data_IF_968802051734
#
_entry.id   IF_968802051734
#
_cell.length_a   1.000
_cell.length_b   1.000
_cell.length_c   1.000
_cell.angle_alpha   90.00
_cell.angle_beta   90.00
_cell.angle_gamma   90.00
#
_symmetry.space_group_name_H-M   'P 1'
#
loop_
_entity.id
_entity.type
_entity.pdbx_description
1 polymer ?
#
# COMPACT_ATOMS: atom_id res chain seq x y z
N UNK A 1 -14.69 -34.67 47.53
CA UNK A 1 -14.59 -33.19 46.61
C UNK A 1 -15.27 -33.65 45.33
N UNK A 2 -15.84 -32.81 44.64
CA UNK A 2 -16.77 -33.65 43.44
C UNK A 2 -15.63 -33.46 42.24
N UNK A 3 -16.07 -35.04 41.63
CA UNK A 3 -14.70 -34.77 41.03
C UNK A 3 -14.92 -34.13 39.78
N UNK A 4 -16.56 -34.03 38.90
CA UNK A 4 -17.22 -32.88 38.06
C UNK A 4 -16.64 -31.57 38.12
N UNK A 5 -16.31 -31.31 39.53
CA UNK A 5 -16.12 -29.66 39.90
C UNK A 5 -15.25 -29.44 39.56
N UNK A 6 -13.66 -30.31 39.71
CA UNK A 6 -12.36 -30.52 39.52
C UNK A 6 -12.21 -30.44 38.05
N UNK A 7 -13.09 -31.17 37.14
CA UNK A 7 -12.60 -31.59 35.59
C UNK A 7 -12.85 -30.03 35.13
N UNK A 8 -14.57 -29.30 35.12
CA UNK A 8 -14.78 -28.21 35.03
C UNK A 8 -13.71 -27.40 34.95
N UNK A 9 -13.15 -26.97 36.41
CA UNK A 9 -12.29 -26.10 36.97
C UNK A 9 -10.76 -26.30 36.01
N UNK A 10 -10.43 -27.64 35.63
CA UNK A 10 -9.12 -27.62 35.08
C UNK A 10 -9.17 -27.74 33.61
N UNK A 11 -10.46 -27.70 32.98
CA UNK A 11 -10.82 -27.02 30.91
C UNK A 11 -10.95 -25.81 31.13
N UNK A 12 -11.35 -25.03 31.86
CA UNK A 12 -11.50 -23.81 32.32
C UNK A 12 -9.73 -23.05 32.42
N UNK A 13 -9.04 -23.52 33.17
CA UNK A 13 -7.70 -23.19 33.24
C UNK A 13 -6.91 -23.34 32.08
N UNK A 14 -7.18 -24.85 31.59
CA UNK A 14 -6.27 -24.96 30.33
C UNK A 14 -6.53 -24.27 28.87
N UNK A 15 -7.80 -24.23 29.12
CA UNK A 15 -8.48 -23.30 27.75
C UNK A 15 -8.02 -21.62 28.51
N UNK A 16 -7.62 -21.58 29.26
CA UNK A 16 -7.11 -19.72 29.68
C UNK A 16 -5.68 -20.04 29.25
N UNK A 17 -4.78 -20.62 29.68
CA UNK A 17 -3.32 -21.15 29.32
C UNK A 17 -3.46 -21.30 27.99
N UNK A 18 -3.97 -21.52 27.02
CA UNK A 18 -4.01 -21.82 25.54
C UNK A 18 -4.35 -20.57 24.81
N UNK A 19 -5.41 -19.50 24.83
CA UNK A 19 -6.11 -18.14 24.64
C UNK A 19 -4.32 -17.23 25.63
N UNK A 20 -4.41 -17.26 26.30
CA UNK A 20 -2.94 -16.17 26.58
C UNK A 20 -1.41 -16.60 25.88
N UNK A 21 -1.36 -18.26 25.50
CA UNK A 21 -0.41 -18.44 24.88
C UNK A 21 -0.10 -18.15 23.38
N UNK A 22 -1.24 -18.30 22.87
CA UNK A 22 -2.09 -17.62 21.81
C UNK A 22 -1.72 -16.11 21.54
N UNK A 23 -2.31 -15.34 22.43
CA UNK A 23 -2.65 -13.52 22.77
C UNK A 23 -0.58 -13.31 22.89
N UNK A 24 0.09 -14.29 23.40
CA UNK A 24 2.00 -14.19 23.42
C UNK A 24 2.52 -14.03 22.26
N UNK A 25 2.11 -15.20 21.63
CA UNK A 25 2.30 -15.95 20.46
C UNK A 25 1.97 -14.56 19.32
N UNK A 26 0.76 -14.09 19.33
CA UNK A 26 0.51 -13.38 18.04
C UNK A 26 1.26 -12.13 18.35
N UNK A 27 1.16 -11.40 19.82
CA UNK A 27 1.76 -10.43 20.39
C UNK A 27 3.01 -10.30 19.86
N UNK A 28 3.88 -11.52 19.91
CA UNK A 28 5.75 -11.50 19.37
C UNK A 28 5.40 -11.23 17.86
N UNK A 29 6.15 -10.45 16.97
CA UNK A 29 5.73 -9.86 16.12
C UNK A 29 6.33 -11.11 14.71
N UNK A 30 6.67 -12.28 14.97
CA UNK A 30 6.69 -13.43 13.93
C UNK A 30 5.74 -13.96 13.19
N UNK A 31 4.58 -13.91 13.86
CA UNK A 31 3.28 -14.66 13.35
C UNK A 31 2.53 -13.28 12.13
N UNK A 32 2.83 -12.28 11.82
CA UNK A 32 3.14 -10.87 11.17
C UNK A 32 3.69 -11.27 10.26
N UNK A 33 4.73 -11.39 10.78
CA UNK A 33 5.92 -12.07 9.45
C UNK A 33 5.59 -12.76 8.23
N UNK A 34 5.09 -14.24 8.98
CA UNK A 34 4.84 -15.00 8.14
C UNK A 34 3.71 -15.06 7.28
N UNK A 35 2.91 -14.10 8.37
CA UNK A 35 1.15 -13.97 7.27
C UNK A 35 1.67 -12.93 6.00
N UNK A 36 2.77 -12.00 6.54
CA UNK A 36 3.39 -10.81 5.17
C UNK A 36 3.68 -11.97 4.10
N UNK A 37 5.02 -12.94 4.45
CA UNK A 37 5.11 -14.22 3.55
C UNK A 37 4.61 -14.83 2.63
N UNK A 38 3.18 -14.85 3.18
CA UNK A 38 2.28 -15.52 2.53
C UNK A 38 1.42 -14.76 1.54
N UNK A 39 1.09 -13.81 1.80
CA UNK A 39 0.42 -13.01 0.92
C UNK A 39 1.52 -11.77 -0.24
N UNK A 40 2.94 -12.05 -0.15
CA UNK A 40 3.94 -11.95 -1.46
C UNK A 40 4.25 -10.49 -0.76
N UNK A 41 4.22 -9.82 0.64
CA UNK A 41 5.22 -8.84 0.79
C UNK A 41 6.62 -9.12 1.14
N UNK A 42 7.56 -9.59 -0.19
CA UNK A 42 8.53 -10.10 -0.22
C UNK A 42 8.99 -8.76 -0.24
N UNK A 43 10.07 -7.42 0.30
CA UNK A 43 10.94 -6.77 -0.32
C UNK A 43 10.66 -5.69 -1.10
N UNK A 44 10.42 -4.47 -0.82
CA UNK A 44 9.86 -3.28 -0.69
C UNK A 44 8.22 -3.25 -1.19
N UNK A 45 7.23 -2.18 -0.43
CA UNK A 45 6.44 -2.28 -0.88
C UNK A 45 5.66 -1.71 -2.24
N UNK A 46 5.59 -2.39 -2.94
CA UNK A 46 5.27 -1.97 -4.03
C UNK A 46 3.73 -2.06 -4.71
N UNK A 47 3.53 -0.41 -5.03
CA UNK A 47 1.87 -0.32 -4.99
C UNK A 47 2.07 -0.16 -6.87
N UNK A 48 0.53 -0.81 -7.18
CA UNK A 48 0.56 -0.84 -8.87
C UNK A 48 -0.85 0.55 -8.55
N UNK A 49 -0.63 1.35 -9.03
CA UNK A 49 -1.84 2.59 -9.10
C UNK A 49 -2.62 2.20 -10.35
N UNK A 50 -2.06 1.92 -11.60
CA UNK A 50 -2.58 1.47 -12.41
C UNK A 50 -4.00 0.53 -12.24
N UNK A 51 -5.27 1.31 -13.12
CA UNK A 51 -6.34 0.63 -13.47
C UNK A 51 -5.95 -0.99 -13.67
N UNK A 52 -6.86 -1.82 -13.84
CA UNK A 52 -7.09 -3.71 -14.10
C UNK A 52 -7.26 -2.99 -15.45
N UNK A 53 -6.61 -3.90 -16.63
CA UNK A 53 -6.19 -4.04 -18.09
C UNK A 53 -6.29 -2.43 -18.53
N UNK A 54 -5.30 -1.53 -17.79
CA UNK A 54 -4.70 -0.12 -18.97
C UNK A 54 -5.02 -0.48 -20.16
N UNK A 55 -5.87 0.67 -20.32
CA UNK A 55 -6.32 1.31 -22.07
C UNK A 55 -5.75 2.09 -22.11
N UNK A 56 -5.71 3.24 -21.58
CA UNK A 56 -4.81 4.47 -21.58
C UNK A 56 -4.43 5.17 -20.35
N UNK A 57 -3.08 5.65 -20.04
CA UNK A 57 -2.26 6.30 -19.38
C UNK A 57 -2.08 7.91 -19.23
N UNK A 58 -2.81 8.78 -18.71
CA UNK A 58 -2.53 10.34 -19.53
C UNK A 58 -1.71 11.27 -17.79
N UNK A 59 -0.89 12.09 -18.01
CA UNK A 59 -0.02 12.67 -17.47
C UNK A 59 -1.29 14.18 -17.37
N UNK A 60 -1.66 14.29 -15.96
CA UNK A 60 -2.61 15.67 -15.99
C UNK A 60 -1.69 16.53 -15.84
N UNK A 61 -0.99 16.66 -14.92
CA UNK A 61 0.29 17.87 -13.95
C UNK A 61 0.97 18.67 -15.19
N UNK A 62 1.28 19.60 -14.69
CA UNK A 62 1.84 20.71 -15.85
C UNK A 62 3.43 20.31 -15.62
N UNK A 63 3.43 19.90 -14.32
CA UNK A 63 4.91 19.62 -13.80
C UNK A 63 5.65 18.74 -14.35
N UNK A 64 4.45 17.59 -14.86
CA UNK A 64 5.66 16.42 -15.47
C UNK A 64 6.03 16.63 -16.92
N UNK A 65 7.40 16.19 -17.25
CA UNK A 65 8.46 16.41 -18.46
C UNK A 65 7.49 16.08 -19.63
N UNK A 66 7.46 16.98 -20.85
CA UNK A 66 6.72 16.74 -22.06
C UNK A 66 7.35 14.79 -22.43
N UNK A 67 8.73 14.95 -22.21
CA UNK A 67 9.25 13.58 -22.71
C UNK A 67 8.60 12.44 -22.14
N UNK A 68 7.67 12.74 -20.66
CA UNK A 68 7.68 10.93 -19.92
C UNK A 68 5.63 11.16 -21.09
N UNK A 69 5.33 12.87 -21.15
CA UNK A 69 3.57 12.39 -22.16
C UNK A 69 3.92 12.27 -23.61
N UNK A 70 5.06 11.63 -23.70
CA UNK A 70 5.31 11.71 -25.07
C UNK A 70 6.01 10.23 -25.04
N UNK A 71 5.76 9.29 -24.54
CA UNK A 71 6.12 7.63 -24.17
C UNK A 71 4.85 6.75 -24.47
N UNK A 72 5.14 5.69 -24.64
CA UNK A 72 4.34 4.76 -25.80
C UNK A 72 3.47 4.29 -24.37
N UNK A 73 2.04 3.91 -24.73
CA UNK A 73 1.49 3.09 -23.38
C UNK A 73 2.20 1.81 -22.56
N UNK A 74 2.84 1.18 -23.25
CA UNK A 74 3.36 0.13 -22.76
C UNK A 74 4.84 0.42 -22.19
N UNK A 75 5.58 1.76 -22.42
CA UNK A 75 6.63 2.52 -21.69
C UNK A 75 5.87 2.79 -20.51
N UNK A 76 4.93 3.37 -20.70
CA UNK A 76 4.18 4.04 -19.01
C UNK A 76 4.39 3.02 -18.06
N UNK A 77 3.44 1.59 -18.60
CA UNK A 77 3.05 0.48 -17.97
C UNK A 77 3.91 -0.38 -17.00
N UNK A 78 5.15 -0.16 -17.93
CA UNK A 78 6.11 -0.66 -17.40
C UNK A 78 7.03 -0.42 -16.25
N UNK A 79 7.08 1.07 -16.93
CA UNK A 79 7.96 1.81 -16.01
C UNK A 79 7.35 2.52 -14.92
N UNK A 80 6.34 3.05 -14.99
CA UNK A 80 5.25 3.53 -13.73
C UNK A 80 3.79 3.03 -13.59
N UNK A 81 3.58 1.73 -13.80
CA UNK A 81 2.53 1.44 -12.81
C UNK A 81 2.98 0.84 -11.58
N UNK A 82 4.06 -0.05 -12.05
CA UNK A 82 4.26 -0.76 -10.25
C UNK A 82 5.56 0.69 -9.64
N UNK A 83 5.22 0.65 -9.11
CA UNK A 83 6.22 1.80 -7.76
C UNK A 83 6.63 1.30 -6.69
N UNK A 84 7.32 1.37 -6.16
CA UNK A 84 8.29 1.06 -4.96
C UNK A 84 8.30 1.99 -3.98
N UNK A 85 7.11 1.88 -3.08
CA UNK A 85 6.56 2.76 -2.03
C UNK A 85 7.40 2.73 -1.09
N UNK A 86 7.66 3.78 0.12
CA UNK A 86 8.82 4.01 0.68
C UNK A 86 7.47 4.11 2.18
N UNK A 87 7.95 3.73 3.62
CA UNK A 87 6.94 4.33 4.19
C UNK A 87 6.75 5.93 5.06
N UNK A 88 5.45 6.23 5.09
CA UNK A 88 5.18 7.79 5.68
C UNK A 88 5.72 7.36 7.51
N UNK A 89 6.40 8.44 7.94
CA UNK A 89 6.33 8.79 8.93
C UNK A 89 5.64 10.08 9.44
N UNK A 90 4.99 9.95 10.44
CA UNK A 90 4.68 11.55 11.21
C UNK A 90 3.84 12.47 10.02
N UNK A 91 2.89 11.81 8.96
CA UNK A 91 2.21 12.47 8.41
C UNK A 91 0.71 12.89 8.55
N UNK A 92 0.12 13.97 8.65
CA UNK A 92 -1.20 14.39 8.72
C UNK A 92 -1.93 14.00 7.52
N UNK A 93 -2.56 13.34 7.00
CA UNK A 93 -3.00 13.35 5.79
C UNK A 93 -4.09 14.05 5.59
N UNK A 94 -4.55 14.28 6.77
CA UNK A 94 -5.72 14.97 6.40
C UNK A 94 -5.93 16.81 6.04
N UNK A 95 -4.67 16.87 6.30
CA UNK A 95 -4.44 18.26 6.14
C UNK A 95 -3.29 18.46 4.95
N UNK A 96 -3.55 17.43 4.25
CA UNK A 96 -2.52 17.89 3.34
C UNK A 96 -3.30 17.94 1.79
N UNK A 97 -2.98 18.50 0.94
CA UNK A 97 -3.00 19.21 -0.20
C UNK A 97 -2.84 18.69 -1.26
N UNK A 98 -3.52 17.43 -2.16
CA UNK A 98 -3.69 16.77 -2.68
C UNK A 98 -3.73 17.13 -4.60
N UNK A 99 -3.23 17.25 -5.75
CA UNK A 99 -3.63 17.59 -6.67
C UNK A 99 -3.50 16.39 -7.51
N UNK A 100 -4.14 16.50 -8.98
CA UNK A 100 -3.90 15.22 -9.48
C UNK A 100 -3.26 15.44 -10.28
N UNK A 101 -1.81 14.30 -10.26
CA UNK A 101 -1.14 13.92 -11.14
C UNK A 101 -0.89 13.05 -12.64
N UNK A 102 -1.65 12.09 -12.39
CA UNK A 102 -2.00 11.02 -13.40
C UNK A 102 -2.83 10.79 -13.27
N UNK A 103 -3.81 9.89 -14.67
CA UNK A 103 -5.30 9.26 -13.93
C UNK A 103 -4.81 8.27 -15.59
N UNK A 104 -4.91 6.35 -15.11
CA UNK A 104 -5.12 5.45 -15.87
C UNK A 104 -6.64 5.20 -15.85
N UNK A 105 -6.82 4.76 -16.98
CA UNK A 105 -8.13 4.43 -17.32
C UNK A 105 -8.13 3.00 -18.14
N UNK A 106 -8.94 2.07 -17.30
CA UNK A 106 -9.33 0.60 -17.99
C UNK A 106 -10.28 0.05 -18.91
N UNK A 107 -10.15 -1.32 -19.30
CA UNK A 107 -10.75 -1.64 -20.51
C UNK A 107 -12.54 -1.56 -19.75
N UNK A 108 -12.65 -1.54 -18.74
CA UNK A 108 -14.02 -1.71 -17.91
C UNK A 108 -14.59 -0.65 -17.41
N UNK A 109 -14.06 0.98 -18.23
CA UNK A 109 -14.18 2.35 -17.76
C UNK A 109 -14.14 2.48 -16.64
N UNK A 110 -13.18 0.98 -15.56
CA UNK A 110 -12.80 2.06 -14.37
C UNK A 110 -11.32 2.58 -14.60
N UNK A 111 -11.59 3.94 -13.55
CA UNK A 111 -10.21 4.95 -13.91
C UNK A 111 -9.63 5.39 -12.36
N UNK A 112 -8.09 5.03 -12.33
CA UNK A 112 -7.58 5.47 -10.89
C UNK A 112 -7.08 6.56 -11.45
N UNK A 113 -6.85 7.93 -10.30
CA UNK A 113 -6.18 8.79 -10.12
C UNK A 113 -5.07 8.45 -9.51
N UNK A 114 -3.52 8.98 -10.26
CA UNK A 114 -2.57 8.90 -8.91
C UNK A 114 -2.45 10.61 -8.64
N UNK A 115 -2.55 11.13 -7.74
CA UNK A 115 -2.51 12.24 -6.74
C UNK A 115 -1.25 12.33 -6.06
N UNK A 116 -0.51 14.12 -6.08
CA UNK A 116 0.25 13.92 -5.25
C UNK A 116 0.21 15.49 -4.66
N UNK A 117 1.34 15.62 -3.93
CA UNK A 117 1.52 17.02 -2.54
C UNK A 117 2.63 17.43 -2.89
N UNK A 118 3.04 18.39 -3.56
CA UNK A 118 4.06 19.11 -3.85
C UNK A 118 4.45 19.74 -2.61
N UNK A 119 4.03 20.05 -1.35
CA UNK A 119 4.71 20.12 0.04
C UNK A 119 5.46 19.25 0.54
N UNK A 120 4.86 18.02 0.67
CA UNK A 120 4.76 16.87 1.44
C UNK A 120 5.91 15.58 0.80
N UNK A 121 6.00 15.84 -0.62
CA UNK A 121 6.63 14.95 -1.68
C UNK A 121 5.72 13.37 -1.10
N UNK A 122 4.45 13.65 -1.42
CA UNK A 122 4.11 12.24 -1.62
C UNK A 122 2.73 11.89 -2.24
N UNK A 123 2.67 10.91 -2.45
CA UNK A 123 1.56 10.46 -3.74
C UNK A 123 0.05 9.78 -3.05
N UNK A 124 -0.88 9.60 -3.52
CA UNK A 124 -1.66 8.40 -3.27
C UNK A 124 -2.85 8.27 -4.06
N UNK A 125 -3.16 6.90 -4.06
CA UNK A 125 -4.14 6.59 -4.98
C UNK A 125 -5.09 5.91 -4.51
N UNK A 126 -6.45 5.69 -4.75
CA UNK A 126 -7.48 5.72 -4.24
C UNK A 126 -7.41 5.88 -2.42
N UNK A 127 -7.26 7.03 -2.48
CA UNK A 127 -7.04 7.24 -0.69
C UNK A 127 -5.82 6.81 -0.56
N UNK A 128 -4.91 5.92 -0.52
CA UNK A 128 -4.01 5.59 0.26
C UNK A 128 -2.67 6.14 0.18
N UNK A 129 -2.03 7.09 0.81
CA UNK A 129 -0.45 7.72 0.55
C UNK A 129 0.56 6.86 0.95
N UNK A 130 1.32 7.35 0.00
CA UNK A 130 2.78 6.37 -0.02
C UNK A 130 4.15 7.81 -0.40
N UNK A 131 4.87 7.34 -0.14
CA UNK A 131 6.20 8.23 -0.87
C UNK A 131 6.49 7.34 -2.16
N UNK A 132 7.36 7.93 -3.40
CA UNK A 132 8.04 6.86 -4.26
C UNK A 132 9.38 7.73 -4.30
N UNK A 133 10.17 7.69 -4.14
CA UNK A 133 12.13 8.36 -4.34
C UNK A 133 12.02 7.94 -6.02
N UNK A 134 11.20 7.47 -7.16
CA UNK A 134 11.44 7.10 -8.35
C UNK A 134 10.31 8.33 -9.11
N UNK A 135 9.14 8.28 -8.65
CA UNK A 135 8.24 9.30 -9.00
C UNK A 135 9.00 10.70 -9.10
N UNK A 136 9.42 11.09 -7.26
CA UNK A 136 10.06 12.10 -6.98
C UNK A 136 11.34 12.50 -8.07
N UNK A 137 11.91 11.47 -8.26
CA UNK A 137 13.51 11.96 -8.97
C UNK A 137 12.78 12.65 -10.76
N UNK A 138 11.93 11.05 -11.35
CA UNK A 138 11.72 11.31 -12.48
C UNK A 138 10.87 12.63 -13.17
N UNK A 139 9.71 12.60 -12.08
CA UNK A 139 8.60 13.27 -12.42
C UNK A 139 8.79 14.96 -11.87
N UNK A 140 9.98 15.23 -10.96
CA UNK A 140 10.10 16.77 -10.32
C UNK A 140 11.75 17.15 -10.64
N UNK A 141 12.28 16.30 -11.11
CA UNK A 141 13.71 16.65 -11.27
C UNK A 141 13.92 17.42 -10.17
N UNK A 142 14.21 16.14 -9.01
CA UNK A 142 14.47 16.39 -7.77
C UNK A 142 15.38 15.98 -7.40
#
# INVERSE_FOLDING_TARGET
MNTRLIMKLATLVLGLILVVMIYNYTSSGSLTRTLNALFGVSNANSINWCADHVVDVKWIATEVPEALKQKSLSDLRRQYCELSTEDIVDLDVDHVEWAPLAESSGAAGHTTVLEWSSQFEVYRTGGMPFKSAKLTQELLQK
#
